data_IF_323648063839
#
_entry.id   IF_323648063839
#
_cell.length_a   1.000
_cell.length_b   1.000
_cell.length_c   1.000
_cell.angle_alpha   90.00
_cell.angle_beta   90.00
_cell.angle_gamma   90.00
#
_symmetry.space_group_name_H-M   'P 1'
#
loop_
_entity.id
_entity.type
_entity.pdbx_description
1 polymer ?
#
# COMPACT_ATOMS: atom_id res chain seq x y z
N UNK A 1 -6.45 -13.02 -16.37
CA UNK A 1 -7.45 -13.57 -15.22
C UNK A 1 -6.37 -13.28 -13.62
N UNK A 2 -6.74 -12.69 -12.85
CA UNK A 2 -5.73 -12.32 -11.39
C UNK A 2 -6.62 -12.92 -10.39
N UNK A 3 -5.87 -13.77 -9.52
CA UNK A 3 -5.69 -14.09 -8.02
C UNK A 3 -5.33 -13.23 -7.18
N UNK A 4 -6.24 -13.01 -5.75
CA UNK A 4 -5.87 -12.27 -4.72
C UNK A 4 -5.92 -12.96 -3.43
N UNK A 5 -5.02 -12.84 -2.78
CA UNK A 5 -5.27 -13.60 -1.41
C UNK A 5 -4.97 -12.66 -0.20
N UNK A 6 -5.78 -12.44 1.16
CA UNK A 6 -5.43 -11.91 2.25
C UNK A 6 -5.57 -10.35 1.77
N UNK A 7 -5.59 -9.84 3.41
CA UNK A 7 -6.14 -8.04 3.24
C UNK A 7 -7.63 -7.77 2.81
N UNK A 8 -8.00 -7.16 2.69
CA UNK A 8 -8.81 -6.17 2.76
C UNK A 8 -9.19 -5.75 0.96
N UNK A 9 -10.45 -5.65 0.59
CA UNK A 9 -11.05 -5.00 -0.87
C UNK A 9 -10.03 -3.97 -1.52
N UNK A 10 -9.71 -3.06 -1.02
CA UNK A 10 -9.32 -1.93 -1.02
C UNK A 10 -7.65 -1.81 -1.01
N UNK A 11 -7.14 -3.31 -0.64
CA UNK A 11 -5.70 -3.17 -0.58
C UNK A 11 -5.54 -3.93 -1.91
N UNK A 12 -6.57 -5.16 -1.86
CA UNK A 12 -6.11 -6.19 -3.13
C UNK A 12 -6.48 -4.97 -4.41
N UNK A 13 -7.38 -3.96 -4.55
CA UNK A 13 -7.54 -3.63 -5.77
C UNK A 13 -6.10 -2.79 -6.18
N UNK A 14 -5.63 -1.78 -5.16
CA UNK A 14 -3.94 -1.39 -5.44
C UNK A 14 -3.19 -2.36 -5.93
N UNK A 15 -2.96 -4.35 -5.26
CA UNK A 15 -2.03 -4.66 -5.50
C UNK A 15 -2.78 -5.59 -6.74
N UNK A 16 -3.73 -5.69 -7.47
CA UNK A 16 -4.26 -5.63 -8.92
C UNK A 16 -4.05 -4.54 -10.12
N UNK A 17 -3.47 -3.86 -9.58
CA UNK A 17 -3.50 -2.45 -10.05
C UNK A 17 -2.26 -2.40 -10.40
N UNK A 18 -1.32 -2.39 -9.07
CA UNK A 18 -0.29 -2.76 -9.46
C UNK A 18 0.71 -3.82 -10.36
N UNK A 19 0.01 -5.27 -10.29
CA UNK A 19 0.27 -6.17 -10.82
C UNK A 19 0.22 -5.91 -12.43
N UNK A 20 -1.09 -5.67 -13.04
CA UNK A 20 -0.98 -4.42 -14.45
C UNK A 20 -0.08 -4.12 -14.85
N UNK A 21 0.51 -3.10 -14.23
CA UNK A 21 1.08 -2.27 -14.20
C UNK A 21 2.78 -2.85 -14.57
N UNK A 22 2.67 -4.16 -14.16
CA UNK A 22 3.95 -4.79 -14.66
C UNK A 22 3.93 -5.75 -15.88
N UNK A 23 2.51 -6.41 -15.73
CA UNK A 23 2.48 -7.05 -16.55
C UNK A 23 2.46 -6.31 -18.65
N UNK A 24 1.88 -4.82 -17.93
CA UNK A 24 1.91 -3.75 -19.17
C UNK A 24 3.68 -3.52 -19.87
N UNK A 25 4.71 -2.93 -18.55
CA UNK A 25 6.02 -3.13 -19.15
C UNK A 25 6.72 -4.08 -19.55
N UNK A 26 6.19 -5.57 -19.38
CA UNK A 26 6.55 -6.84 -19.37
C UNK A 26 6.12 -6.69 -21.07
N UNK A 27 4.89 -6.34 -21.81
CA UNK A 27 4.61 -6.20 -23.08
C UNK A 27 5.02 -5.04 -23.77
N UNK A 28 4.94 -3.54 -23.30
CA UNK A 28 5.68 -2.76 -24.15
C UNK A 28 7.18 -1.99 -22.84
N UNK A 29 7.83 -1.89 -22.88
CA UNK A 29 8.54 -0.62 -22.42
C UNK A 29 8.64 0.82 -22.79
N UNK A 30 7.92 1.11 -23.58
CA UNK A 30 7.64 2.24 -24.00
C UNK A 30 6.39 3.14 -22.99
N UNK A 31 6.03 1.95 -22.51
CA UNK A 31 4.76 2.63 -21.74
C UNK A 31 5.32 2.74 -20.30
N UNK A 32 6.97 2.62 -20.02
CA UNK A 32 7.48 2.95 -18.64
C UNK A 32 7.08 4.34 -18.28
N UNK A 33 7.63 5.42 -19.15
CA UNK A 33 7.39 6.78 -19.08
C UNK A 33 6.23 7.56 -18.59
N UNK A 34 5.17 6.53 -19.13
CA UNK A 34 3.81 7.30 -18.47
C UNK A 34 3.22 6.16 -17.33
N UNK A 35 4.00 5.29 -17.22
CA UNK A 35 3.35 4.65 -15.87
C UNK A 35 4.08 4.86 -14.99
N UNK A 36 5.52 5.54 -15.19
CA UNK A 36 5.98 5.71 -14.10
C UNK A 36 5.57 7.39 -13.64
N UNK A 37 5.29 8.37 -14.61
CA UNK A 37 4.19 9.41 -14.05
C UNK A 37 3.16 9.82 -13.36
N UNK A 38 2.49 8.52 -14.04
CA UNK A 38 1.34 8.07 -13.43
C UNK A 38 1.54 7.29 -11.43
N UNK A 39 2.97 7.24 -11.36
CA UNK A 39 3.00 6.79 -10.16
C UNK A 39 2.61 5.14 -9.58
N UNK A 40 2.23 4.49 -10.76
CA UNK A 40 1.92 2.96 -10.58
C UNK A 40 2.63 1.80 -10.58
N UNK A 41 4.34 2.46 -10.78
CA UNK A 41 5.24 1.58 -10.75
C UNK A 41 5.95 1.48 -9.36
N UNK A 42 5.34 2.65 -8.32
CA UNK A 42 5.82 2.63 -7.34
C UNK A 42 5.10 1.60 -6.53
N UNK A 43 5.40 0.19 -5.03
CA UNK A 43 5.22 -0.41 -3.95
C UNK A 43 4.68 0.88 -3.00
N UNK A 44 3.23 0.45 -2.74
CA UNK A 44 2.35 1.27 -1.67
C UNK A 44 3.46 0.38 -0.34
N UNK A 45 3.76 1.22 0.17
CA UNK A 45 5.01 0.59 1.49
C UNK A 45 4.36 0.68 2.79
N UNK A 46 3.15 1.41 2.79
CA UNK A 46 2.23 1.84 3.72
C UNK A 46 1.54 0.45 4.62
N UNK A 47 1.93 0.31 5.55
CA UNK A 47 1.69 -0.58 7.09
C UNK A 47 1.03 -0.53 7.73
N UNK A 48 0.02 -1.34 8.51
CA UNK A 48 -0.23 -0.70 10.20
C UNK A 48 0.73 -0.92 10.92
N UNK A 49 1.10 -0.28 11.55
CA UNK A 49 2.42 0.32 13.19
C UNK A 49 1.18 -0.30 13.85
N UNK A 50 2.28 -1.60 14.60
CA UNK A 50 2.00 -2.02 15.56
C UNK A 50 1.63 -1.56 16.83
N UNK A 51 0.95 -1.87 17.92
CA UNK A 51 0.46 -1.19 19.22
C UNK A 51 1.57 -1.53 19.69
N UNK A 52 2.16 -0.38 20.50
CA UNK A 52 3.31 0.16 21.77
C UNK A 52 2.62 -0.53 22.74
N UNK A 53 3.61 -0.84 23.58
CA UNK A 53 3.45 -1.11 25.48
C UNK A 53 2.75 0.18 25.83
N UNK A 54 2.27 0.54 26.78
CA UNK A 54 1.90 1.34 27.58
C UNK A 54 0.97 2.56 26.96
N UNK A 55 0.31 2.18 25.44
CA UNK A 55 -0.84 2.78 24.18
C UNK A 55 -1.67 2.25 24.42
N UNK A 56 -2.95 3.16 24.20
CA UNK A 56 -3.89 2.40 23.75
C UNK A 56 -4.32 2.02 22.38
N UNK A 57 -3.11 2.62 21.84
CA UNK A 57 -3.17 2.33 20.29
C UNK A 57 -1.53 2.37 19.43
N UNK A 58 -1.05 2.54 18.28
CA UNK A 58 0.05 2.87 17.38
C UNK A 58 1.02 3.88 18.13
N UNK A 59 -0.08 5.35 18.51
CA UNK A 59 0.84 6.32 18.87
C UNK A 59 -0.74 6.91 19.75
N UNK A 60 -1.93 6.60 20.05
CA UNK A 60 -2.81 7.15 21.06
C UNK A 60 -1.95 6.77 22.10
N UNK A 61 -2.33 8.22 22.70
CA UNK A 61 -1.79 8.31 24.27
C UNK A 61 -2.89 8.16 24.94
N UNK A 62 -2.58 7.41 26.67
CA UNK A 62 -3.97 7.99 27.35
C UNK A 62 -3.76 9.43 27.85
N UNK A 63 -5.08 10.01 28.30
CA UNK A 63 -5.34 11.06 28.58
C UNK A 63 -4.09 11.47 29.94
N UNK A 64 -3.39 12.44 30.20
CA UNK A 64 -2.69 12.76 30.79
C UNK A 64 -3.33 14.31 31.85
N UNK A 65 -3.16 14.14 32.75
CA UNK A 65 -3.17 14.89 33.73
C UNK A 65 -1.89 15.81 34.38
N UNK A 66 -1.73 17.05 33.71
CA UNK A 66 -0.23 17.40 34.91
C UNK A 66 -0.92 17.51 36.10
N UNK A 67 -0.22 18.36 37.45
CA UNK A 67 -0.43 18.77 38.43
C UNK A 67 -0.39 20.19 38.35
#
# INVERSE_FOLDING_TARGET
FVNVNGGGVAGQAGAVKHGISKALLEYDAELRSILKKAGFLTRDARIKERKKYGQPGARKRFQFSKR
#
